data_IF_209089215270
#
_entry.id   IF_209089215270
#
_cell.length_a   1.000
_cell.length_b   1.000
_cell.length_c   1.000
_cell.angle_alpha   90.00
_cell.angle_beta   90.00
_cell.angle_gamma   90.00
#
_symmetry.space_group_name_H-M   'P 1'
#
loop_
_entity.id
_entity.type
_entity.pdbx_description
1 polymer ?
#
# COMPACT_ATOMS: atom_id res chain seq x y z
N UNK A 1 5.72 9.42 -16.15
CA UNK A 1 5.90 7.71 -16.52
C UNK A 1 7.31 7.37 -16.74
N UNK A 2 7.96 7.92 -17.17
CA UNK A 2 9.28 7.42 -17.06
C UNK A 2 10.21 7.29 -15.74
N UNK A 3 10.27 8.12 -15.18
CA UNK A 3 10.56 7.83 -13.51
C UNK A 3 10.33 6.52 -12.72
N UNK A 4 8.63 5.70 -12.79
CA UNK A 4 8.81 5.14 -12.06
C UNK A 4 9.07 4.07 -12.78
N UNK A 5 9.27 3.81 -13.68
CA UNK A 5 9.93 2.16 -14.26
C UNK A 5 11.31 1.57 -14.20
N UNK A 6 12.32 3.42 -14.07
CA UNK A 6 13.60 2.97 -13.86
C UNK A 6 13.85 2.58 -12.27
N UNK A 7 13.21 2.99 -11.22
CA UNK A 7 13.61 2.71 -9.66
C UNK A 7 12.75 1.58 -9.92
N UNK A 8 12.16 0.40 -10.17
CA UNK A 8 11.81 -0.47 -10.15
C UNK A 8 12.15 -1.53 -10.35
N UNK A 9 13.17 -1.55 -11.71
CA UNK A 9 14.07 -2.30 -12.15
C UNK A 9 15.51 -2.34 -12.13
N UNK A 10 16.29 -1.49 -11.01
CA UNK A 10 16.90 -1.22 -10.99
C UNK A 10 17.85 -1.52 -9.21
N UNK A 11 17.55 -1.43 -8.80
CA UNK A 11 17.54 -1.92 -7.41
C UNK A 11 18.44 -3.79 -6.96
N UNK A 12 19.63 -3.78 -6.81
CA UNK A 12 20.36 -4.52 -6.82
C UNK A 12 20.59 -4.59 -5.31
N UNK A 13 19.97 -6.09 -4.70
CA UNK A 13 19.95 -6.58 -3.44
C UNK A 13 21.11 -7.01 -2.85
N UNK A 14 22.05 -6.04 -1.06
CA UNK A 14 23.19 -6.03 -1.28
C UNK A 14 22.63 -7.27 -0.03
N UNK A 15 23.30 -8.50 0.17
CA UNK A 15 23.55 -9.27 1.29
C UNK A 15 24.36 -8.70 2.29
N UNK A 16 23.87 -8.97 3.65
CA UNK A 16 24.07 -8.78 5.40
C UNK A 16 25.32 -9.74 5.25
N UNK A 17 26.41 -9.36 5.91
CA UNK A 17 27.51 -9.91 6.66
C UNK A 17 26.89 -10.06 8.07
N UNK A 18 28.02 -11.66 8.35
CA UNK A 18 27.43 -11.94 9.94
C UNK A 18 28.20 -11.45 10.91
N UNK A 19 27.61 -11.94 12.25
CA UNK A 19 27.54 -12.55 13.46
C UNK A 19 28.89 -11.92 14.17
N UNK A 20 28.95 -12.30 15.36
CA UNK A 20 27.94 -11.75 16.69
C UNK A 20 28.64 -11.11 17.99
N UNK A 21 27.59 -10.89 18.82
CA UNK A 21 27.85 -10.51 20.61
C UNK A 21 26.56 -10.06 21.08
N UNK A 22 26.55 -11.65 22.55
CA UNK A 22 25.34 -11.74 23.20
C UNK A 22 24.48 -10.53 24.30
N UNK A 23 23.76 -10.03 24.24
CA UNK A 23 23.71 -9.38 25.36
C UNK A 23 21.78 -10.49 26.19
N UNK A 24 21.77 -10.58 27.34
CA UNK A 24 20.23 -10.92 27.39
C UNK A 24 19.96 -10.60 28.29
N UNK A 25 18.17 -11.31 28.18
CA UNK A 25 17.41 -10.89 28.68
C UNK A 25 16.12 -10.20 28.93
N UNK A 26 16.55 -9.09 27.89
CA UNK A 26 15.47 -8.28 27.50
C UNK A 26 14.49 -8.77 25.99
N UNK A 27 15.27 -9.42 25.47
CA UNK A 27 15.16 -10.17 23.82
C UNK A 27 14.02 -11.07 24.00
N UNK A 28 14.03 -11.61 25.31
CA UNK A 28 12.91 -12.81 25.41
C UNK A 28 11.37 -12.62 25.47
N UNK A 29 10.89 -10.81 25.52
CA UNK A 29 9.78 -11.03 25.55
C UNK A 29 9.67 -10.22 24.24
N UNK A 30 9.86 -9.49 23.22
CA UNK A 30 9.71 -8.91 22.40
C UNK A 30 9.91 -10.29 21.13
N UNK A 31 10.75 -10.91 21.16
CA UNK A 31 10.41 -12.41 20.24
C UNK A 31 9.28 -13.18 20.56
N UNK A 32 8.94 -13.14 22.00
CA UNK A 32 8.12 -13.96 22.70
C UNK A 32 6.46 -13.37 21.96
N UNK A 33 6.33 -12.17 22.24
CA UNK A 33 5.27 -11.25 21.54
C UNK A 33 4.99 -11.83 20.27
N UNK A 34 5.86 -11.37 19.64
CA UNK A 34 5.99 -11.44 17.72
C UNK A 34 5.53 -12.70 17.36
N UNK A 35 6.48 -13.83 17.56
CA UNK A 35 6.09 -15.11 17.83
C UNK A 35 4.52 -15.35 18.24
N UNK A 36 4.04 -14.80 19.41
CA UNK A 36 2.23 -15.42 19.54
C UNK A 36 1.66 -14.13 18.44
N UNK A 37 1.88 -13.81 17.83
CA UNK A 37 1.01 -12.53 17.03
C UNK A 37 1.03 -13.04 15.40
N UNK A 38 2.70 -13.52 15.28
CA UNK A 38 2.81 -14.51 14.52
C UNK A 38 1.81 -16.13 14.13
N UNK A 39 1.99 -16.54 15.26
CA UNK A 39 1.26 -17.67 15.05
C UNK A 39 0.02 -17.66 15.42
N UNK A 40 -0.69 -16.67 15.95
CA UNK A 40 -2.19 -15.91 15.65
C UNK A 40 -2.57 -15.26 14.46
N UNK A 41 -1.61 -15.06 13.27
CA UNK A 41 -1.64 -14.79 11.82
C UNK A 41 -2.03 -16.21 11.36
N UNK A 42 -1.31 -17.12 11.32
CA UNK A 42 -1.50 -17.79 10.86
C UNK A 42 -3.04 -19.03 10.83
N UNK A 43 -3.29 -18.54 11.69
CA UNK A 43 -5.10 -18.76 11.90
C UNK A 43 -5.84 -18.45 10.73
N UNK A 44 -5.61 -17.35 10.60
CA UNK A 44 -6.25 -15.88 9.72
C UNK A 44 -6.51 -16.29 8.11
N UNK A 45 -5.09 -17.11 7.74
CA UNK A 45 -5.06 -17.22 6.56
C UNK A 45 -4.78 -18.80 6.00
N UNK A 46 -5.06 -18.90 4.62
CA UNK A 46 -5.15 -20.20 3.99
C UNK A 46 -4.72 -20.41 2.34
N UNK A 47 -3.96 -21.04 1.70
CA UNK A 47 -3.42 -21.27 0.76
C UNK A 47 -4.96 -21.16 -0.19
N UNK A 48 -4.90 -20.62 -1.01
CA UNK A 48 -6.03 -20.73 -2.46
C UNK A 48 -5.67 -20.69 -3.56
N UNK A 49 -6.05 -21.91 -4.43
CA UNK A 49 -5.44 -22.16 -5.60
C UNK A 49 -6.16 -21.40 -6.94
N UNK A 50 -5.20 -20.64 -7.80
CA UNK A 50 -5.60 -19.66 -9.01
C UNK A 50 -4.70 -20.44 -10.29
N UNK A 51 -5.56 -19.72 -10.62
CA UNK A 51 -5.38 -19.99 -12.43
C UNK A 51 -4.92 -19.05 -13.15
N UNK A 52 -3.52 -18.86 -13.70
CA UNK A 52 -3.02 -17.18 -14.05
C UNK A 52 -3.70 -17.44 -15.43
N UNK A 53 -4.39 -15.72 -15.71
CA UNK A 53 -5.10 -15.62 -17.26
C UNK A 53 -3.45 -15.33 -18.24
N UNK A 54 -2.41 -14.81 -17.86
CA UNK A 54 -1.38 -15.01 -18.43
C UNK A 54 -0.98 -16.08 -19.32
N UNK A 55 -0.62 -17.33 -18.23
CA UNK A 55 -0.19 -18.42 -18.73
C UNK A 55 -0.84 -19.75 -18.55
N UNK A 56 -1.52 -19.69 -17.49
CA UNK A 56 -2.85 -20.76 -17.59
C UNK A 56 -1.83 -21.50 -16.58
N UNK A 57 -1.00 -21.48 -15.51
CA UNK A 57 -0.51 -22.07 -14.60
C UNK A 57 -1.46 -22.41 -13.82
N UNK A 58 -1.55 -23.30 -13.01
CA UNK A 58 -2.28 -23.16 -11.72
C UNK A 58 -0.93 -23.40 -10.91
N UNK A 59 -1.66 -22.41 -9.45
CA UNK A 59 -0.48 -22.37 -8.65
C UNK A 59 -1.38 -21.87 -6.98
N UNK A 60 -0.48 -22.06 -6.23
CA UNK A 60 -1.15 -21.56 -4.17
C UNK A 60 -0.82 -19.87 -4.48
N UNK A 61 -1.68 -19.09 -3.49
CA UNK A 61 -1.22 -17.86 -3.10
C UNK A 61 -2.11 -18.22 -1.30
N UNK A 62 -1.17 -17.49 -0.57
CA UNK A 62 -1.76 -17.19 0.80
C UNK A 62 -3.10 -16.24 0.23
N UNK A 63 -3.91 -16.61 1.16
CA UNK A 63 -5.34 -15.66 1.25
C UNK A 63 -5.58 -15.39 2.62
N UNK A 64 -6.41 -14.38 2.96
CA UNK A 64 -7.36 -13.58 4.45
C UNK A 64 -8.46 -14.71 3.94
N UNK A 65 -8.56 -15.36 5.34
CA UNK A 65 -10.15 -15.95 5.58
C UNK A 65 -11.35 -14.77 6.05
N UNK A 66 -11.55 -14.13 5.25
CA UNK A 66 -12.36 -12.68 5.16
C UNK A 66 -13.27 -13.06 6.23
N UNK A 67 -14.10 -13.94 6.64
CA UNK A 67 -15.31 -13.88 7.50
C UNK A 67 -14.63 -14.11 9.16
N UNK A 68 -13.22 -14.22 9.18
CA UNK A 68 -12.52 -14.45 10.58
C UNK A 68 -12.27 -12.89 10.91
N UNK A 69 -11.98 -12.33 9.97
CA UNK A 69 -10.89 -10.98 10.70
C UNK A 69 -12.12 -10.14 11.03
N UNK A 70 -11.33 -9.26 12.27
CA UNK A 70 -12.04 -7.96 12.88
C UNK A 70 -11.56 -6.96 12.29
N UNK A 71 -11.99 -5.86 11.69
CA UNK A 71 -11.71 -4.47 11.88
C UNK A 71 -11.84 -4.07 13.09
N UNK A 72 -10.28 -3.29 13.27
CA UNK A 72 -10.13 -2.14 14.37
C UNK A 72 -10.58 -0.94 14.60
N UNK A 73 -10.19 -0.60 13.36
CA UNK A 73 -10.08 0.78 12.81
C UNK A 73 -9.65 1.20 11.60
N UNK A 74 -10.22 2.71 10.75
CA UNK A 74 -9.49 3.15 10.15
C UNK A 74 -8.69 3.89 10.11
N UNK A 75 -6.99 4.00 9.50
CA UNK A 75 -6.30 5.19 9.75
C UNK A 75 -7.25 6.54 8.56
N UNK A 76 -7.18 8.01 8.62
CA UNK A 76 -8.08 9.18 8.15
C UNK A 76 -7.62 8.89 6.31
N UNK A 77 -6.88 8.04 5.96
CA UNK A 77 -6.35 7.50 4.45
C UNK A 77 -6.97 6.43 4.44
N UNK A 78 -8.27 6.20 5.19
CA UNK A 78 -8.58 4.74 4.89
C UNK A 78 -8.15 3.64 5.35
N UNK A 79 -7.11 3.69 5.43
CA UNK A 79 -5.82 2.31 5.75
C UNK A 79 -7.07 1.38 6.93
N UNK A 80 -7.38 0.14 6.42
CA UNK A 80 -8.14 -0.60 7.03
C UNK A 80 -6.99 -1.05 8.50
N UNK A 81 -7.05 -1.33 9.50
CA UNK A 81 -6.54 -2.11 11.12
C UNK A 81 -7.13 -3.14 11.26
N UNK A 82 -6.71 -4.57 11.00
CA UNK A 82 -7.04 -5.52 11.51
C UNK A 82 -6.62 -6.16 12.52
N UNK A 83 -7.53 -6.99 13.51
CA UNK A 83 -7.17 -7.80 14.89
C UNK A 83 -6.02 -8.91 14.42
N UNK A 84 -5.13 -9.35 14.46
CA UNK A 84 -4.14 -10.23 14.10
C UNK A 84 -3.47 -10.63 13.20
N UNK A 85 -4.19 -9.88 11.79
CA UNK A 85 -3.55 -10.03 10.68
C UNK A 85 -3.94 -8.58 9.92
N UNK A 86 -2.34 -8.45 9.29
CA UNK A 86 -2.80 -7.30 8.11
C UNK A 86 -2.82 -7.57 6.56
N UNK A 87 -4.19 -7.80 7.12
CA UNK A 87 -5.00 -8.17 5.10
C UNK A 87 -3.94 -7.44 3.99
N UNK A 88 -3.72 -6.33 3.42
CA UNK A 88 -2.49 -5.90 2.99
C UNK A 88 -1.69 -6.78 2.73
N UNK A 89 -1.23 -7.68 3.21
CA UNK A 89 -0.17 -8.28 2.83
C UNK A 89 -0.10 -9.39 1.56
N UNK A 90 -1.72 -10.04 2.13
CA UNK A 90 -2.25 -10.69 1.78
C UNK A 90 -3.27 -10.48 -0.15
N UNK A 91 -3.71 -9.28 -0.22
CA UNK A 91 -4.13 -8.83 -1.26
C UNK A 91 -3.80 -8.05 -2.90
N UNK A 92 -2.21 -9.01 -2.99
CA UNK A 92 -1.65 -8.99 -4.29
C UNK A 92 -1.42 -10.66 -4.84
N UNK A 93 -1.47 -10.78 -5.95
CA UNK A 93 -1.70 -12.19 -6.48
C UNK A 93 -0.50 -12.30 -7.28
N UNK A 94 0.33 -13.02 -7.21
CA UNK A 94 1.64 -12.94 -8.34
C UNK A 94 1.91 -14.84 -8.81
N UNK A 95 1.62 -15.11 -9.82
CA UNK A 95 1.94 -15.87 -9.96
C UNK A 95 3.78 -16.22 -10.55
N UNK A 96 3.91 -18.12 -9.83
CA UNK A 96 5.54 -17.49 -9.67
C UNK A 96 6.37 -18.38 -11.03
N UNK A 97 5.39 -18.17 -12.17
CA UNK A 97 5.78 -19.22 -13.47
C UNK A 97 6.05 -17.53 -14.49
N UNK A 98 5.27 -16.70 -14.58
CA UNK A 98 5.64 -16.03 -15.51
C UNK A 98 5.55 -14.17 -15.07
N UNK A 99 5.48 -14.24 -13.72
CA UNK A 99 5.48 -12.69 -13.20
C UNK A 99 3.74 -12.14 -13.29
N UNK A 100 3.22 -12.53 -14.50
CA UNK A 100 1.94 -11.76 -13.80
C UNK A 100 1.24 -11.21 -12.43
N UNK A 101 1.27 -10.55 -11.75
CA UNK A 101 0.32 -9.90 -10.15
C UNK A 101 0.09 -8.79 -10.86
N UNK A 102 -1.08 -8.41 -9.85
CA UNK A 102 -2.61 -7.94 -9.51
C UNK A 102 -2.55 -7.35 -8.21
N UNK A 103 -3.67 -6.80 -7.43
CA UNK A 103 -4.45 -6.81 -6.19
C UNK A 103 -5.51 -8.15 -7.28
N UNK A 104 -5.93 -8.86 -6.00
CA UNK A 104 -6.57 -9.82 -5.78
C UNK A 104 -8.06 -9.64 -6.93
N UNK A 105 -8.75 -8.05 -6.69
CA UNK A 105 -9.67 -8.17 -7.20
C UNK A 105 -9.71 -7.53 -8.57
N UNK A 106 -8.05 -7.76 -9.21
CA UNK A 106 -8.40 -7.52 -10.47
C UNK A 106 -7.70 -9.09 -11.58
N UNK A 107 -6.97 -9.42 -10.84
CA UNK A 107 -6.40 -10.84 -11.20
C UNK A 107 -6.76 -11.55 -12.10
N UNK A 108 -7.89 -12.09 -11.94
CA UNK A 108 -8.46 -12.55 -12.89
C UNK A 108 -8.95 -11.72 -14.47
N UNK A 109 -8.99 -10.62 -14.22
CA UNK A 109 -9.96 -10.02 -15.53
C UNK A 109 -8.56 -9.37 -16.30
N UNK A 110 -8.30 -9.79 -17.76
CA UNK A 110 -7.37 -9.70 -18.39
C UNK A 110 -7.96 -9.27 -20.10
N UNK A 111 -7.68 -8.80 -21.07
CA UNK A 111 -7.68 -8.73 -22.13
C UNK A 111 -7.17 -9.52 -22.97
N UNK A 112 -6.97 -10.55 -24.36
CA UNK A 112 -6.09 -10.51 -24.88
C UNK A 112 -4.76 -10.27 -25.32
N UNK A 113 -5.08 -8.96 -25.39
CA UNK A 113 -4.15 -7.54 -25.62
C UNK A 113 -3.24 -7.62 -25.04
N UNK A 114 -3.93 -7.35 -23.28
CA UNK A 114 -3.06 -7.07 -22.45
C UNK A 114 -2.34 -8.39 -21.42
N UNK A 115 -2.59 -9.57 -21.88
CA UNK A 115 -2.02 -10.68 -21.58
C UNK A 115 -0.60 -10.85 -22.48
N UNK A 116 -0.94 -10.53 -23.95
CA UNK A 116 0.67 -9.96 -24.84
C UNK A 116 1.01 -9.37 -24.06
N UNK A 117 0.99 -8.34 -24.19
CA UNK A 117 2.20 -6.79 -23.64
C UNK A 117 2.65 -7.52 -22.24
N UNK A 118 2.24 -8.25 -21.60
CA UNK A 118 2.59 -8.79 -20.32
C UNK A 118 3.79 -9.91 -20.52
N UNK A 119 3.08 -11.25 -21.66
CA UNK A 119 4.21 -12.12 -21.92
C UNK A 119 5.19 -11.62 -22.48
N UNK A 120 5.21 -9.96 -23.07
CA UNK A 120 6.90 -9.69 -24.02
C UNK A 120 7.30 -8.92 -23.11
N UNK A 121 6.60 -8.03 -22.03
CA UNK A 121 7.28 -7.25 -21.09
C UNK A 121 8.15 -7.57 -20.07
N UNK A 122 7.23 -8.04 -19.60
CA UNK A 122 7.25 -8.70 -17.76
C UNK A 122 7.63 -10.38 -17.80
N UNK A 123 7.79 -10.82 -18.09
CA UNK A 123 7.45 -12.60 -18.34
C UNK A 123 8.92 -12.90 -18.62
N UNK A 124 9.95 -12.14 -19.56
CA UNK A 124 11.35 -12.00 -20.22
C UNK A 124 12.35 -11.96 -18.92
N UNK A 125 11.35 -10.73 -18.09
CA UNK A 125 12.35 -10.47 -16.95
C UNK A 125 12.16 -10.65 -15.81
N UNK A 126 11.29 -11.49 -15.48
CA UNK A 126 10.87 -11.93 -14.03
C UNK A 126 11.66 -13.16 -13.72
N UNK A 127 12.65 -12.73 -12.39
CA UNK A 127 13.20 -13.50 -11.91
C UNK A 127 12.52 -14.91 -10.60
N UNK A 128 11.38 -14.82 -10.73
CA UNK A 128 10.35 -15.24 -9.34
C UNK A 128 10.13 -14.53 -8.79
N UNK A 129 9.35 -14.97 -7.82
CA UNK A 129 9.69 -14.86 -5.81
C UNK A 129 10.46 -14.92 -5.48
N UNK A 130 10.55 -14.44 -4.33
CA UNK A 130 11.48 -15.03 -2.93
C UNK A 130 9.79 -16.25 -2.40
N UNK A 131 10.95 -17.42 -2.22
CA UNK A 131 9.98 -18.68 -1.30
C UNK A 131 9.34 -17.74 0.03
N UNK A 132 7.81 -17.77 0.24
CA UNK A 132 7.22 -17.51 1.45
C UNK A 132 7.32 -18.74 2.30
N UNK A 133 7.71 -18.24 3.52
CA UNK A 133 7.54 -18.56 4.66
C UNK A 133 6.08 -19.04 5.25
N UNK A 134 5.81 -19.32 6.41
CA UNK A 134 4.57 -19.78 6.70
C UNK A 134 3.15 -18.65 6.67
N UNK A 135 3.67 -17.37 6.87
CA UNK A 135 3.01 -16.22 6.24
C UNK A 135 4.00 -15.22 5.43
N UNK A 136 3.38 -14.16 5.07
CA UNK A 136 3.90 -13.26 3.95
C UNK A 136 4.46 -12.02 5.11
N UNK A 137 5.76 -11.81 4.85
CA UNK A 137 6.06 -10.92 5.26
C UNK A 137 5.97 -8.89 4.81
N UNK A 138 6.19 -8.32 5.46
CA UNK A 138 6.35 -6.98 4.89
C UNK A 138 6.80 -6.70 3.05
N UNK A 139 7.95 -7.35 3.53
CA UNK A 139 9.14 -6.89 2.72
C UNK A 139 9.02 -7.98 0.82
N UNK A 140 7.97 -8.60 1.58
CA UNK A 140 7.60 -10.12 0.51
C UNK A 140 6.51 -9.71 0.35
N UNK A 141 5.46 -8.79 0.61
CA UNK A 141 4.18 -7.86 0.23
C UNK A 141 4.85 -7.10 -0.81
N UNK A 142 5.60 -6.19 -0.23
CA UNK A 142 5.74 -5.00 -0.95
C UNK A 142 6.41 -5.59 -1.98
N UNK A 143 7.51 -6.24 -2.08
CA UNK A 143 7.88 -6.79 -3.56
C UNK A 143 6.54 -7.11 -4.72
N UNK A 144 5.93 -7.97 -4.09
CA UNK A 144 5.15 -8.54 -4.85
C UNK A 144 3.87 -7.21 -5.84
N UNK A 145 3.94 -6.47 -4.44
CA UNK A 145 2.86 -5.11 -5.04
C UNK A 145 3.48 -4.29 -6.20
N UNK A 146 4.89 -4.22 -5.92
CA UNK A 146 5.74 -3.15 -7.24
C UNK A 146 5.89 -4.24 -8.32
N UNK A 147 5.94 -5.37 -8.06
CA UNK A 147 5.48 -6.29 -9.79
C UNK A 147 4.07 -6.32 -10.09
N UNK A 148 3.20 -6.47 -8.97
CA UNK A 148 2.07 -5.78 -9.74
C UNK A 148 1.63 -4.47 -10.46
N UNK A 149 2.35 -3.78 -9.36
CA UNK A 149 2.47 -2.10 -10.36
C UNK A 149 2.94 -1.98 -11.50
N UNK A 150 4.06 -2.96 -11.58
CA UNK A 150 4.74 -2.39 -12.91
C UNK A 150 4.27 -3.44 -14.18
N UNK A 151 3.45 -4.50 -13.68
CA UNK A 151 1.79 -4.97 -14.72
C UNK A 151 1.10 -4.00 -14.62
N UNK A 152 0.12 -3.26 -13.91
CA UNK A 152 -0.86 -1.96 -14.06
C UNK A 152 -0.10 -1.34 -15.55
N UNK A 153 1.10 -0.84 -15.00
CA UNK A 153 1.63 0.04 -15.85
C UNK A 153 1.81 -0.63 -17.69
N UNK A 154 2.72 -1.48 -17.70
CA UNK A 154 2.64 -2.63 -18.75
C UNK A 154 1.52 -2.58 -19.99
N UNK A 155 0.52 -3.50 -19.00
CA UNK A 155 -0.85 -3.86 -19.66
C UNK A 155 -1.85 -2.76 -20.18
N UNK A 156 -1.22 -1.24 -19.53
CA UNK A 156 -2.07 -0.09 -19.76
C UNK A 156 -3.49 -0.21 -18.67
N UNK A 157 -3.57 -0.21 -17.63
CA UNK A 157 -4.40 -0.17 -16.83
C UNK A 157 -4.88 1.17 -16.66
N UNK A 158 -6.18 1.38 -15.88
CA UNK A 158 -6.99 2.22 -15.38
C UNK A 158 -6.13 2.82 -14.58
N UNK A 159 -6.53 4.64 -14.80
CA UNK A 159 -5.53 5.57 -13.80
C UNK A 159 -5.97 5.28 -11.88
N UNK A 160 -7.62 5.04 -12.03
CA UNK A 160 -7.83 4.10 -10.53
C UNK A 160 -6.99 3.18 -10.25
N UNK A 161 -6.86 1.86 -11.12
CA UNK A 161 -5.85 0.75 -10.50
C UNK A 161 -4.69 0.66 -10.26
N UNK A 162 -4.16 1.65 -10.95
CA UNK A 162 -2.56 2.39 -11.04
C UNK A 162 -2.26 3.30 -9.53
N UNK A 163 -3.47 3.87 -9.15
CA UNK A 163 -3.69 4.93 -7.94
C UNK A 163 -3.68 3.70 -6.53
N UNK A 164 -4.94 2.93 -6.73
CA UNK A 164 -4.90 1.93 -5.77
C UNK A 164 -3.95 1.42 -5.66
N UNK A 165 -2.60 0.53 -6.13
CA UNK A 165 -1.64 0.19 -6.40
C UNK A 165 -0.74 0.41 -5.40
N UNK A 166 -0.67 1.57 -5.83
CA UNK A 166 0.62 3.07 -5.36
C UNK A 166 -0.22 3.04 -3.86
N UNK A 167 -1.02 3.50 -3.65
CA UNK A 167 -2.16 3.68 -2.04
C UNK A 167 -1.69 2.59 -1.22
N UNK A 168 -1.74 1.48 -1.67
CA UNK A 168 -1.66 -0.05 -0.89
C UNK A 168 -0.54 -0.56 -0.79
N UNK A 169 0.66 0.22 -1.43
CA UNK A 169 2.04 0.08 -1.17
C UNK A 169 2.41 0.93 0.05
N UNK A 170 2.05 2.04 -0.03
CA UNK A 170 2.29 3.20 0.83
C UNK A 170 1.74 2.80 1.84
N UNK A 171 0.72 2.48 2.23
CA UNK A 171 0.10 1.63 3.30
C UNK A 171 0.92 0.27 3.87
N UNK A 172 1.51 -0.38 2.78
CA UNK A 172 2.40 -1.49 3.16
C UNK A 172 4.17 -0.90 4.14
N UNK A 173 4.15 0.09 3.13
CA UNK A 173 5.64 0.58 4.30
C UNK A 173 4.89 1.22 5.65
N UNK A 174 3.78 2.01 5.59
CA UNK A 174 3.40 2.33 6.80
C UNK A 174 3.82 1.24 7.52
N UNK A 175 2.65 0.11 7.43
CA UNK A 175 2.91 -1.05 8.09
C UNK A 175 3.69 -1.90 8.64
N UNK A 176 4.93 -1.47 7.93
CA UNK A 176 6.57 -1.92 7.93
C UNK A 176 7.13 -1.21 9.13
N UNK A 177 7.00 -0.01 8.98
CA UNK A 177 7.26 1.05 10.07
C UNK A 177 6.64 1.28 11.52
N UNK A 178 5.69 0.90 11.34
CA UNK A 178 4.72 0.42 12.72
C UNK A 178 5.30 -0.52 13.58
N UNK A 179 5.46 -1.61 12.61
CA UNK A 179 6.04 -2.92 12.94
C UNK A 179 7.77 -3.28 13.50
N UNK A 180 8.10 -2.18 12.68
CA UNK A 180 9.65 -2.17 12.62
C UNK A 180 10.12 -2.26 14.77
N UNK A 181 11.37 -3.17 14.68
CA UNK A 181 11.63 -3.35 16.39
C UNK A 181 12.50 -1.92 16.69
N UNK A 182 12.24 -1.75 17.14
CA UNK A 182 12.95 -0.58 17.83
C UNK A 182 14.49 -1.02 18.54
N UNK A 183 14.98 -2.16 18.38
CA UNK A 183 16.37 -2.84 18.54
C UNK A 183 16.66 -3.07 17.46
N UNK A 184 15.97 -2.76 16.01
CA UNK A 184 16.97 -2.73 14.54
C UNK A 184 17.66 -1.72 14.56
N UNK A 185 19.18 -2.53 14.04
CA UNK A 185 20.30 -1.52 13.92
C UNK A 185 20.07 -0.36 12.95
N UNK A 186 20.50 0.73 12.93
CA UNK A 186 20.22 2.08 12.46
C UNK A 186 18.46 2.42 12.39
N UNK A 187 17.52 2.05 13.20
CA UNK A 187 16.29 2.24 13.51
C UNK A 187 15.86 3.28 12.95
N UNK A 188 16.12 4.55 13.01
CA UNK A 188 15.93 6.01 12.85
C UNK A 188 16.01 6.17 11.10
N UNK A 189 17.50 5.42 10.63
CA UNK A 189 17.74 5.87 9.51
C UNK A 189 17.01 4.75 8.66
N UNK A 190 16.28 3.96 9.15
CA UNK A 190 15.61 2.55 8.62
C UNK A 190 13.79 3.47 8.22
N UNK A 191 13.55 3.89 9.54
CA UNK A 191 12.16 4.50 9.65
C UNK A 191 12.38 5.38 8.54
N UNK A 192 13.23 6.58 8.61
CA UNK A 192 13.01 7.55 7.48
C UNK A 192 12.96 7.05 6.28
N UNK A 193 13.43 6.14 5.67
CA UNK A 193 13.48 5.64 4.38
C UNK A 193 12.12 5.05 4.09
N UNK A 194 11.58 4.52 5.14
CA UNK A 194 9.95 4.04 5.34
C UNK A 194 9.03 4.93 4.73
N UNK A 195 9.27 5.66 5.72
CA UNK A 195 8.69 6.93 5.72
C UNK A 195 8.83 7.84 3.95
N UNK A 196 10.02 8.35 3.49
CA UNK A 196 10.24 8.63 2.36
C UNK A 196 9.58 7.69 0.99
N UNK A 197 9.89 6.51 1.43
CA UNK A 197 9.13 5.51 0.44
C UNK A 197 7.61 5.25 0.23
N UNK A 198 6.82 5.47 1.76
CA UNK A 198 5.61 6.21 1.94
C UNK A 198 4.93 6.79 1.31
N UNK A 199 5.54 8.10 1.55
CA UNK A 199 5.49 9.08 0.68
C UNK A 199 5.47 9.30 -1.13
N UNK A 200 6.64 8.66 -1.20
CA UNK A 200 6.54 8.77 -2.46
C UNK A 200 5.31 7.91 -2.97
N UNK A 201 4.94 6.86 -3.01
CA UNK A 201 4.11 6.21 -3.28
C UNK A 201 2.59 6.60 -3.12
N UNK A 202 2.46 7.37 -1.81
CA UNK A 202 1.01 8.62 -1.26
C UNK A 202 1.25 9.28 -2.94
N UNK A 203 1.99 9.72 -2.74
CA UNK A 203 2.56 11.03 -3.76
C UNK A 203 1.67 10.59 -5.77
N UNK A 204 2.29 9.57 -6.08
CA UNK A 204 1.75 8.66 -7.07
C UNK A 204 0.40 8.36 -7.03
N UNK A 205 -0.32 7.73 -5.90
CA UNK A 205 -1.47 7.58 -5.75
C UNK A 205 -2.39 9.07 -5.66
N UNK A 206 -1.96 9.86 -5.48
CA UNK A 206 -2.33 11.54 -4.68
C UNK A 206 -3.14 11.73 -6.43
N UNK A 207 -1.62 11.83 -7.24
CA UNK A 207 -1.92 11.93 -8.56
C UNK A 207 -2.84 11.70 -9.33
N UNK A 208 -2.68 10.15 -9.25
CA UNK A 208 -3.53 9.39 -10.28
C UNK A 208 -4.80 9.12 -9.97
N UNK A 209 -5.22 9.24 -8.66
CA UNK A 209 -6.39 9.04 -8.37
C UNK A 209 -7.05 10.42 -8.94
N UNK A 210 -6.51 11.52 -8.70
CA UNK A 210 -7.14 13.01 -8.79
C UNK A 210 -7.24 13.04 -10.56
N UNK A 211 -6.58 12.50 -11.25
CA UNK A 211 -6.42 12.40 -13.09
C UNK A 211 -7.75 11.11 -12.83
N UNK A 212 -7.89 10.08 -12.39
CA UNK A 212 -8.70 9.34 -12.49
C UNK A 212 -9.99 9.86 -11.97
N UNK A 213 -10.34 10.30 -11.24
CA UNK A 213 -11.46 11.54 -10.52
C UNK A 213 -12.11 12.33 -11.73
N UNK A 214 -11.11 12.84 -13.01
CA UNK A 214 -11.78 13.25 -13.59
C UNK A 214 -12.22 12.70 -15.12
N UNK A 215 -11.68 11.32 -15.16
CA UNK A 215 -11.57 10.82 -16.07
C UNK A 215 -12.16 9.63 -15.83
N UNK A 216 -12.43 9.24 -15.09
CA UNK A 216 -13.11 7.40 -14.64
C UNK A 216 -14.80 7.68 -14.46
N UNK A 217 -15.55 6.57 -15.10
CA UNK A 217 -16.67 6.69 -14.20
C UNK A 217 -17.00 6.17 -12.51
N UNK A 218 -17.89 6.40 -11.44
CA UNK A 218 -17.70 6.14 -10.44
C UNK A 218 -19.00 4.70 -10.85
N UNK A 219 -18.43 3.63 -10.09
CA UNK A 219 -17.80 3.64 -8.47
C UNK A 219 -16.30 3.18 -9.26
N UNK A 220 -15.28 4.20 -8.27
CA UNK A 220 -13.83 4.33 -8.89
C UNK A 220 -13.01 3.12 -7.91
N UNK A 221 -12.68 1.76 -7.74
CA UNK A 221 -12.17 0.73 -6.94
C UNK A 221 -13.15 0.36 -6.25
N UNK A 222 -14.47 0.45 -6.52
CA UNK A 222 -15.53 -0.03 -5.70
C UNK A 222 -16.21 1.09 -4.85
N UNK A 223 -15.26 2.13 -4.93
CA UNK A 223 -15.60 3.43 -4.13
C UNK A 223 -16.61 4.23 -4.42
N UNK A 224 -17.62 4.81 -4.03
CA UNK A 224 -18.62 6.11 -4.43
C UNK A 224 -17.82 7.71 -4.53
N UNK A 225 -18.38 8.52 -5.16
CA UNK A 225 -17.38 10.12 -5.42
C UNK A 225 -16.89 10.54 -4.17
N UNK A 226 -18.01 10.66 -3.07
CA UNK A 226 -17.33 11.07 -1.84
C UNK A 226 -16.57 10.17 -1.29
N UNK A 227 -16.28 9.06 -1.26
CA UNK A 227 -15.65 7.95 -0.38
C UNK A 227 -14.43 8.65 -1.15
N UNK A 228 -14.13 8.98 -2.50
CA UNK A 228 -12.76 9.19 -3.36
C UNK A 228 -12.59 10.48 -3.27
N UNK A 229 -13.58 11.27 -2.78
CA UNK A 229 -13.20 12.87 -2.65
C UNK A 229 -12.46 12.95 -1.42
N UNK A 230 -12.86 12.48 -0.33
CA UNK A 230 -12.48 11.95 0.74
C UNK A 230 -10.45 11.58 0.78
N UNK A 231 -10.79 10.45 0.19
CA UNK A 231 -9.48 10.08 -0.07
C UNK A 231 -8.35 10.91 -0.71
N UNK A 232 -9.14 11.61 -1.77
CA UNK A 232 -7.80 12.63 -2.36
C UNK A 232 -7.63 13.69 -1.51
N UNK A 233 -8.46 14.02 -0.55
CA UNK A 233 -8.53 15.07 0.33
C UNK A 233 -7.24 14.45 1.29
N UNK A 234 -7.44 13.29 1.56
CA UNK A 234 -6.34 12.74 2.85
C UNK A 234 -5.12 12.17 2.25
N UNK A 235 -4.94 12.57 1.28
CA UNK A 235 -3.60 12.00 0.46
C UNK A 235 -3.01 13.49 0.02
N UNK A 236 -3.55 14.74 -0.27
CA UNK A 236 -3.41 16.14 -0.45
C UNK A 236 -2.56 16.19 0.71
N UNK A 237 -2.99 16.04 1.61
CA UNK A 237 -2.57 16.58 3.09
C UNK A 237 -1.35 15.70 3.59
N UNK A 238 -1.02 14.22 3.32
CA UNK A 238 -0.49 13.44 3.61
C UNK A 238 1.07 13.85 3.06
N UNK A 239 0.58 14.40 1.57
CA UNK A 239 1.78 14.43 0.83
C UNK A 239 2.11 16.15 0.81
N UNK A 240 1.46 16.95 1.54
CA UNK A 240 1.80 18.70 1.63
C UNK A 240 1.24 19.46 0.66
N UNK A 241 -0.01 18.68 -0.04
CA UNK A 241 -1.07 19.86 -0.91
C UNK A 241 -1.70 20.23 0.45
N UNK A 242 -1.76 21.12 0.78
CA UNK A 242 -2.34 21.79 2.21
C UNK A 242 -3.86 22.46 1.59
N UNK A 243 -3.84 22.89 0.90
CA UNK A 243 -4.67 24.12 0.10
C UNK A 243 -5.56 22.92 -0.58
N UNK A 244 -4.51 21.98 -1.42
CA UNK A 244 -5.70 21.03 -2.31
C UNK A 244 -6.68 20.16 -1.52
N UNK A 245 -6.21 20.00 -0.06
CA UNK A 245 -6.85 19.20 0.60
C UNK A 245 -7.99 19.64 1.75
N UNK A 246 -7.95 20.85 1.26
CA UNK A 246 -9.04 22.10 2.05
C UNK A 246 -10.58 22.09 0.85
N UNK A 247 -9.56 22.25 -0.47
CA UNK A 247 -10.74 22.27 -1.52
C UNK A 247 -11.72 21.30 -1.65
N UNK A 248 -10.77 19.64 -1.55
CA UNK A 248 -11.07 18.87 -1.94
C UNK A 248 -12.05 18.05 -0.26
N UNK A 249 -11.88 18.12 1.27
CA UNK A 249 -12.23 18.38 2.57
C UNK A 249 -13.94 19.47 1.95
N UNK A 250 -13.53 20.64 1.20
CA UNK A 250 -14.63 21.18 1.65
C UNK A 250 -16.29 20.51 0.62
N UNK A 251 -15.71 20.14 -0.42
CA UNK A 251 -16.66 19.30 -1.84
C UNK A 251 -17.08 18.18 -0.93
N UNK A 252 -16.69 17.48 -0.39
CA UNK A 252 -17.51 16.38 0.61
C UNK A 252 -18.31 17.05 1.56
N UNK A 253 -18.03 17.92 2.06
CA UNK A 253 -18.67 19.20 3.45
C UNK A 253 -19.70 19.67 2.58
N UNK A 254 -20.23 20.09 1.29
CA UNK A 254 -21.25 20.67 0.32
C UNK A 254 -21.82 19.46 -0.47
N UNK A 255 -21.55 18.30 -0.33
CA UNK A 255 -21.75 16.85 -1.08
C UNK A 255 -23.26 17.19 -0.21
N UNK A 256 -24.31 17.10 -1.08
CA UNK A 256 -25.97 16.33 -0.61
C UNK A 256 -25.59 14.57 -0.46
N UNK A 257 -25.01 13.93 -1.25
CA UNK A 257 -25.00 12.94 -1.08
C UNK A 257 -23.94 11.79 0.28
N UNK A 258 -22.80 12.68 0.81
CA UNK A 258 -22.16 12.35 0.82
C UNK A 258 -22.75 11.94 2.76
N UNK A 259 -22.71 10.44 3.22
CA UNK A 259 -23.17 10.36 4.35
C UNK A 259 -22.52 11.22 5.58
N UNK A 260 -23.10 11.11 6.62
CA UNK A 260 -22.56 12.01 7.85
C UNK A 260 -21.43 11.16 8.59
N UNK A 261 -20.87 10.33 7.99
CA UNK A 261 -19.72 9.55 8.91
C UNK A 261 -18.67 9.72 7.87
N UNK A 262 -19.19 9.99 6.62
CA UNK A 262 -17.97 10.72 5.44
C UNK A 262 -17.48 12.61 5.97
N UNK A 263 -18.58 12.89 5.97
CA UNK A 263 -18.45 13.88 6.59
C UNK A 263 -17.90 14.15 8.02
N UNK A 264 -18.19 13.66 8.68
CA UNK A 264 -17.60 13.53 10.16
C UNK A 264 -15.98 13.42 9.86
N UNK A 265 -15.63 12.42 9.20
CA UNK A 265 -14.57 12.13 9.41
C UNK A 265 -13.41 13.64 8.17
N UNK A 266 -14.25 14.11 7.19
CA UNK A 266 -13.90 15.05 6.60
C UNK A 266 -13.73 16.19 7.62
N UNK A 267 -14.36 16.49 8.48
CA UNK A 267 -14.55 17.89 9.64
C UNK A 267 -12.63 17.44 10.56
N UNK A 268 -13.23 16.10 10.79
CA UNK A 268 -11.35 15.96 11.80
C UNK A 268 -10.20 15.94 10.61
N UNK A 269 -10.05 15.32 9.34
CA UNK A 269 -9.44 15.95 8.43
C UNK A 269 -9.06 17.40 8.54
N UNK A 270 -10.40 18.05 8.62
CA UNK A 270 -10.41 19.55 8.36
C UNK A 270 -9.48 20.14 9.76
N UNK A 271 -9.81 19.73 10.77
CA UNK A 271 -9.06 19.92 12.02
C UNK A 271 -7.42 19.72 11.78
N UNK A 272 -7.44 18.84 11.51
CA UNK A 272 -5.62 18.30 10.96
C UNK A 272 -4.93 19.65 10.42
N UNK A 273 -5.58 19.39 9.10
CA UNK A 273 -4.70 20.10 7.71
C UNK A 273 -4.92 21.98 8.31
N UNK A 274 -5.95 22.54 9.36
CA UNK A 274 -5.72 23.41 9.75
C UNK A 274 -4.17 23.50 10.99
N UNK A 275 -4.42 23.11 11.62
CA UNK A 275 -3.58 22.77 12.62
C UNK A 275 -1.89 22.21 11.95
N UNK A 276 -1.80 21.82 11.08
CA UNK A 276 -0.75 21.87 10.39
C UNK A 276 -0.11 23.14 9.42
N UNK A 277 -1.18 23.58 8.62
CA UNK A 277 -1.04 24.88 8.27
C UNK A 277 -0.26 26.15 9.24
N UNK A 278 -1.06 25.99 10.13
CA UNK A 278 -0.79 27.11 11.69
C UNK A 278 0.56 26.41 12.13
N UNK A 279 0.78 25.26 11.87
CA UNK A 279 2.51 25.49 12.44
C UNK A 279 3.68 25.45 11.48
N UNK A 280 2.75 25.42 9.96
CA UNK A 280 3.36 25.25 8.65
C UNK A 280 3.78 27.68 8.80
N UNK A 281 2.74 27.97 9.11
CA UNK A 281 3.41 29.92 9.10
C UNK A 281 3.75 30.54 10.56
N UNK A 282 3.74 29.45 11.28
CA UNK A 282 4.63 29.86 12.97
C UNK A 282 6.17 29.43 12.19
N UNK A 283 6.55 28.50 11.97
CA UNK A 283 7.95 28.23 11.71
C UNK A 283 8.28 29.54 10.78
N UNK A 284 7.17 29.75 9.33
CA UNK A 284 7.96 30.48 8.66
C UNK A 284 8.25 31.94 9.12
N UNK A 285 7.51 32.09 9.76
CA UNK A 285 7.81 33.72 11.27
C UNK A 285 8.65 33.64 12.23
N UNK A 286 9.63 32.50 12.34
CA UNK A 286 10.55 32.09 12.88
C UNK A 286 11.87 32.56 12.01
N UNK A 287 12.14 31.42 10.92
CA UNK A 287 13.25 31.35 9.84
C UNK A 287 13.22 32.83 9.44
N UNK A 288 12.10 33.73 9.23
CA UNK A 288 12.55 35.43 8.99
C UNK A 288 12.53 36.09 10.19
N UNK A 289 12.92 35.46 10.60
CA UNK A 289 13.50 36.38 12.21
C UNK A 289 15.15 36.34 12.77
#
# INVERSE_FOLDING_TARGET
MSNLFSNLVSRKNTKPAEKPVSVSEKEDKTETQQKKEQDAEKDFIFEKTFRCPVCDSQFKSKTVKTGRVKLLSTDLDLRPKYLFVDSLKYDAVGCPVCGYAALSRYFEYLTSAQCKLIREKISPNFKGFEKEGDFITYDEAIAKYKVALANTLVKRAKLSEIAYTCLKIGWLYRGKAENLSTDTKDYNEVIKKLEEEEKEFLGNAYKEFTEAFSKETFPICGMDEDTITYLIAALARQTGHLDDSMRWISKVLTSKNANDRTKEKARDLKECVMKEKKEQEEKKVEDNR
#
